data_IF_642501610084
#
_entry.id   IF_642501610084
#
_cell.length_a   1.000
_cell.length_b   1.000
_cell.length_c   1.000
_cell.angle_alpha   90.00
_cell.angle_beta   90.00
_cell.angle_gamma   90.00
#
_symmetry.space_group_name_H-M   'P 1'
#
loop_
_entity.id
_entity.type
_entity.pdbx_description
1 polymer ?
#
# COMPACT_ATOMS: atom_id res chain seq x y z
N UNK A 1 -23.89 12.94 -29.31
CA UNK A 1 -23.34 11.98 -28.55
C UNK A 1 -22.40 13.09 -27.24
N UNK A 2 -22.70 13.63 -26.60
CA UNK A 2 -21.23 14.21 -25.62
C UNK A 2 -20.50 13.84 -25.07
N UNK A 3 -19.27 14.69 -25.52
CA UNK A 3 -18.19 14.18 -25.62
C UNK A 3 -17.36 13.92 -23.67
N UNK A 4 -16.45 12.66 -23.88
CA UNK A 4 -16.52 11.80 -22.59
C UNK A 4 -15.67 13.02 -21.81
N UNK A 5 -15.16 14.10 -21.92
CA UNK A 5 -14.45 15.35 -21.58
C UNK A 5 -15.83 15.98 -20.19
N UNK A 6 -16.86 16.25 -21.06
CA UNK A 6 -18.37 16.96 -20.68
C UNK A 6 -18.75 15.63 -19.50
N UNK A 7 -18.96 14.67 -19.94
CA UNK A 7 -20.13 13.85 -18.91
C UNK A 7 -18.66 13.46 -17.64
N UNK A 8 -17.47 14.01 -17.93
CA UNK A 8 -16.64 13.73 -16.37
C UNK A 8 -16.64 14.74 -15.93
N UNK A 9 -16.54 16.12 -16.73
CA UNK A 9 -16.69 17.38 -16.13
C UNK A 9 -18.38 17.08 -14.99
N UNK A 10 -19.19 17.01 -15.68
CA UNK A 10 -21.00 16.94 -14.78
C UNK A 10 -20.53 15.67 -13.60
N UNK A 11 -19.69 14.28 -13.83
CA UNK A 11 -19.50 13.82 -12.47
C UNK A 11 -19.21 14.39 -11.25
N UNK A 12 -18.12 15.33 -11.43
CA UNK A 12 -17.27 16.03 -10.71
C UNK A 12 -18.14 17.36 -10.43
N UNK A 13 -18.66 18.13 -10.90
CA UNK A 13 -19.86 19.02 -10.68
C UNK A 13 -20.82 18.72 -10.15
N UNK A 14 -21.68 17.48 -10.07
CA UNK A 14 -22.46 16.36 -9.18
C UNK A 14 -22.08 15.99 -7.63
N UNK A 15 -20.59 15.62 -7.85
CA UNK A 15 -20.17 15.02 -6.65
C UNK A 15 -19.98 16.54 -5.54
N UNK A 16 -19.12 17.28 -6.01
CA UNK A 16 -19.02 18.82 -5.33
C UNK A 16 -20.69 19.40 -4.86
N UNK A 17 -21.51 19.58 -5.86
CA UNK A 17 -23.06 19.47 -5.60
C UNK A 17 -23.60 19.02 -4.07
N UNK A 18 -23.56 17.71 -4.43
CA UNK A 18 -23.57 16.50 -3.42
C UNK A 18 -23.06 16.89 -1.94
N UNK A 19 -22.09 16.96 -2.46
CA UNK A 19 -21.17 17.22 -0.64
C UNK A 19 -21.60 18.51 -0.32
N UNK A 20 -22.03 19.73 -0.82
CA UNK A 20 -22.12 20.79 -0.43
C UNK A 20 -23.64 20.58 -0.18
N UNK A 21 -24.44 20.06 -0.53
CA UNK A 21 -25.96 20.01 -0.17
C UNK A 21 -25.92 19.11 1.12
N UNK A 22 -25.15 18.46 1.28
CA UNK A 22 -24.98 17.05 2.55
C UNK A 22 -24.57 17.72 3.60
N UNK A 23 -23.72 19.52 3.75
CA UNK A 23 -23.47 19.99 4.58
C UNK A 23 -24.47 20.41 5.95
N UNK A 24 -25.43 20.61 5.27
CA UNK A 24 -26.58 20.44 6.00
C UNK A 24 -26.91 19.52 6.92
N UNK A 25 -27.16 18.27 6.53
CA UNK A 25 -27.52 17.36 7.06
C UNK A 25 -26.42 16.82 8.28
N UNK A 26 -25.12 17.14 7.62
CA UNK A 26 -24.16 16.68 8.74
C UNK A 26 -23.91 17.92 9.80
N UNK A 27 -24.12 19.03 9.53
CA UNK A 27 -24.56 20.13 10.63
C UNK A 27 -25.68 19.49 11.67
N UNK A 28 -26.75 18.96 10.68
CA UNK A 28 -27.82 18.35 11.31
C UNK A 28 -27.10 17.11 12.32
N UNK A 29 -26.49 16.63 12.23
CA UNK A 29 -25.95 15.09 12.98
C UNK A 29 -24.71 15.19 14.17
N UNK A 30 -23.72 16.08 13.47
CA UNK A 30 -22.75 16.10 13.86
C UNK A 30 -22.29 17.65 14.80
N UNK A 31 -23.50 18.44 14.51
CA UNK A 31 -23.16 19.74 15.37
C UNK A 31 -22.51 21.09 14.11
N UNK A 32 -22.64 22.44 14.80
CA UNK A 32 -21.94 23.24 13.81
C UNK A 32 -20.82 22.88 13.29
N UNK A 33 -20.16 23.02 11.65
CA UNK A 33 -18.97 23.08 11.92
C UNK A 33 -18.25 24.57 11.89
N UNK A 34 -16.75 24.23 12.09
CA UNK A 34 -16.02 25.24 12.51
C UNK A 34 -15.93 26.41 11.46
N UNK A 35 -16.11 27.94 11.49
CA UNK A 35 -16.17 28.73 10.59
C UNK A 35 -14.50 28.60 10.15
N UNK A 36 -14.25 29.26 8.54
CA UNK A 36 -12.35 29.55 8.40
C UNK A 36 -12.27 30.77 8.68
N UNK A 37 -12.14 30.69 10.32
CA UNK A 37 -11.16 31.76 10.87
C UNK A 37 -9.91 31.04 11.09
N UNK A 38 -9.31 32.29 10.70
CA UNK A 38 -7.42 32.26 10.58
C UNK A 38 -6.74 32.47 11.16
N UNK A 39 -6.90 31.48 12.67
CA UNK A 39 -5.97 31.71 13.71
C UNK A 39 -5.05 30.17 14.35
N UNK A 40 -4.11 30.14 13.34
CA UNK A 40 -3.50 29.57 13.31
C UNK A 40 -1.96 29.47 12.61
N UNK A 41 -1.32 30.86 13.11
CA UNK A 41 0.21 31.02 12.93
C UNK A 41 1.06 29.99 12.34
N UNK A 42 1.26 30.79 10.93
CA UNK A 42 2.37 30.77 10.60
C UNK A 42 2.39 31.24 9.23
N UNK A 43 3.19 32.66 8.71
CA UNK A 43 2.92 33.59 8.23
C UNK A 43 3.51 33.32 7.26
N UNK A 44 3.04 33.77 5.92
CA UNK A 44 3.53 34.82 4.50
C UNK A 44 2.59 35.86 4.76
N UNK A 45 2.61 37.26 4.89
CA UNK A 45 1.73 38.30 4.48
C UNK A 45 2.04 38.36 2.93
N UNK A 46 0.54 38.60 2.28
CA UNK A 46 0.81 38.98 0.72
C UNK A 46 -0.68 38.46 0.28
N UNK A 47 -1.67 39.52 0.59
CA UNK A 47 -3.20 39.79 -0.13
C UNK A 47 -4.00 39.43 0.37
N UNK A 48 -4.48 40.00 1.20
CA UNK A 48 -6.09 40.11 2.06
C UNK A 48 -7.55 40.00 1.22
N UNK A 49 -7.63 38.59 0.81
CA UNK A 49 -8.90 38.39 0.67
C UNK A 49 -9.72 37.23 1.71
N UNK A 50 -10.56 37.79 2.35
CA UNK A 50 -11.03 36.79 2.95
C UNK A 50 -12.09 35.58 1.84
N UNK A 51 -11.06 34.68 2.07
CA UNK A 51 -12.01 33.57 0.88
C UNK A 51 -13.35 33.16 1.97
N UNK A 52 -14.53 33.59 1.99
CA UNK A 52 -15.69 33.01 2.86
C UNK A 52 -15.81 31.44 2.10
N UNK A 53 -15.13 30.81 2.53
CA UNK A 53 -15.47 29.39 2.36
C UNK A 53 -15.64 28.28 3.06
N UNK A 54 -16.43 27.20 2.59
CA UNK A 54 -16.67 26.17 3.33
C UNK A 54 -15.74 25.04 3.96
N UNK A 55 -15.32 25.01 5.20
CA UNK A 55 -14.91 24.28 5.51
C UNK A 55 -15.89 22.81 5.87
N UNK A 56 -15.48 22.01 5.15
CA UNK A 56 -16.74 20.33 4.58
C UNK A 56 -15.36 19.24 5.52
N UNK A 57 -16.14 18.08 5.98
CA UNK A 57 -15.35 17.24 6.28
C UNK A 57 -14.56 16.22 5.04
N UNK A 58 -13.69 15.92 4.80
CA UNK A 58 -13.25 14.95 3.60
C UNK A 58 -13.97 13.74 3.64
N UNK A 59 -14.39 13.37 2.51
CA UNK A 59 -15.38 12.01 2.23
C UNK A 59 -14.76 10.98 1.80
N UNK A 60 -13.05 11.13 1.54
CA UNK A 60 -12.66 10.23 1.21
C UNK A 60 -11.51 9.24 2.31
N UNK A 61 -11.79 10.14 3.48
CA UNK A 61 -10.95 9.12 4.50
C UNK A 61 -11.72 8.84 5.56
N UNK A 62 -11.66 7.70 6.20
CA UNK A 62 -12.28 7.50 7.46
C UNK A 62 -12.80 8.29 8.54
N UNK A 63 -13.98 8.62 9.45
CA UNK A 63 -13.66 9.42 10.49
C UNK A 63 -13.83 8.53 11.96
N UNK A 64 -13.47 9.28 12.96
CA UNK A 64 -13.35 8.84 14.44
C UNK A 64 -14.76 9.31 14.77
N UNK A 65 -16.05 8.77 14.96
CA UNK A 65 -17.20 9.37 15.49
C UNK A 65 -16.72 9.34 16.99
N UNK A 66 -17.18 10.30 17.86
CA UNK A 66 -16.32 10.93 19.12
C UNK A 66 -17.58 9.99 19.89
N UNK A 67 -18.37 10.29 19.84
CA UNK A 67 -19.66 9.40 20.90
C UNK A 67 -19.57 8.09 21.16
N UNK A 68 -18.89 7.32 19.75
CA UNK A 68 -19.27 5.77 19.86
C UNK A 68 -17.85 5.28 19.96
N UNK A 69 -16.74 6.40 19.63
CA UNK A 69 -15.13 5.83 19.55
C UNK A 69 -14.84 4.70 17.97
N UNK A 70 -16.05 4.56 17.88
CA UNK A 70 -16.02 3.44 16.38
C UNK A 70 -15.26 4.10 14.91
N UNK A 71 -14.20 4.34 14.41
CA UNK A 71 -14.16 4.52 12.88
C UNK A 71 -15.29 4.30 11.97
N UNK A 72 -16.10 4.88 11.30
CA UNK A 72 -16.84 4.90 10.33
C UNK A 72 -15.88 5.11 8.85
N UNK A 73 -16.20 3.83 7.67
CA UNK A 73 -15.40 3.87 6.95
C UNK A 73 -15.21 5.10 5.98
N UNK A 74 -14.87 5.59 4.91
CA UNK A 74 -14.69 6.30 3.85
C UNK A 74 -16.11 6.69 3.59
N UNK A 75 -16.76 7.68 3.33
CA UNK A 75 -18.18 7.51 2.70
C UNK A 75 -18.25 7.71 1.07
N UNK A 76 -16.93 7.40 0.28
CA UNK A 76 -16.37 6.83 -1.27
C UNK A 76 -15.65 5.83 -0.97
N UNK A 77 -15.88 4.57 -0.99
CA UNK A 77 -14.73 3.34 -1.41
C UNK A 77 -13.94 3.57 -1.96
N UNK A 78 -12.62 3.07 -1.89
CA UNK A 78 -11.21 3.37 -2.74
C UNK A 78 -11.48 3.10 -4.30
N UNK A 79 -12.46 2.51 -4.56
CA UNK A 79 -12.95 1.83 -6.23
C UNK A 79 -13.48 3.75 -6.83
N UNK A 80 -14.84 3.92 -6.20
CA UNK A 80 -15.56 5.70 -6.51
C UNK A 80 -14.67 6.56 -6.48
N UNK A 81 -13.48 6.38 -5.43
CA UNK A 81 -12.77 7.55 -5.16
C UNK A 81 -11.64 7.65 -6.42
N UNK A 82 -11.19 5.96 -6.94
CA UNK A 82 -10.49 6.00 -8.22
C UNK A 82 -11.14 6.27 -9.38
N UNK A 83 -12.94 5.97 -9.36
CA UNK A 83 -13.14 6.13 -10.87
C UNK A 83 -13.40 7.86 -10.61
N UNK A 84 -14.00 8.72 -9.59
CA UNK A 84 -13.61 10.15 -10.01
C UNK A 84 -12.43 10.28 -10.39
N UNK A 85 -10.96 10.37 -9.18
CA UNK A 85 -10.07 10.50 -9.84
C UNK A 85 -9.64 10.59 -11.23
N UNK A 86 -9.93 8.95 -12.02
CA UNK A 86 -10.11 8.79 -13.68
C UNK A 86 -11.09 10.02 -13.99
N UNK A 87 -12.04 10.16 -14.04
CA UNK A 87 -13.09 11.38 -14.46
C UNK A 87 -12.76 12.52 -14.19
N UNK A 88 -11.85 13.03 -13.26
CA UNK A 88 -10.62 14.07 -12.73
C UNK A 88 -9.75 14.90 -13.66
N UNK A 89 -8.93 13.64 -13.83
CA UNK A 89 -7.84 13.63 -14.70
C UNK A 89 -8.20 13.82 -16.23
N UNK A 90 -8.92 13.02 -16.64
CA UNK A 90 -9.25 13.51 -18.07
C UNK A 90 -10.44 14.56 -18.71
N UNK A 91 -11.06 15.01 -17.22
CA UNK A 91 -11.54 17.08 -17.45
C UNK A 91 -10.57 17.84 -17.16
N UNK A 92 -9.25 17.56 -16.82
CA UNK A 92 -8.53 18.47 -15.97
C UNK A 92 -8.59 18.85 -14.59
N UNK A 93 -9.54 18.47 -13.83
CA UNK A 93 -10.56 18.96 -12.89
C UNK A 93 -10.24 18.38 -11.42
N UNK A 94 -8.78 17.47 -11.44
CA UNK A 94 -8.20 17.13 -10.13
C UNK A 94 -8.27 17.55 -8.83
N UNK A 95 -7.94 19.35 -9.33
CA UNK A 95 -7.81 20.21 -7.97
C UNK A 95 -8.83 20.53 -7.27
N UNK A 96 -9.95 20.16 -8.09
CA UNK A 96 -11.34 20.27 -7.51
C UNK A 96 -11.67 19.35 -6.54
N UNK A 97 -11.01 17.83 -6.30
CA UNK A 97 -11.26 16.86 -5.24
C UNK A 97 -10.76 16.72 -4.08
N UNK A 98 -11.00 16.06 -2.67
CA UNK A 98 -10.47 16.50 -1.35
C UNK A 98 -8.88 15.27 -2.22
N UNK A 99 -8.23 15.87 -0.92
CA UNK A 99 -7.27 15.22 -0.97
C UNK A 99 -7.05 13.92 -0.51
N UNK A 100 -6.32 12.50 -0.52
CA UNK A 100 -6.60 11.42 -0.17
C UNK A 100 -6.15 9.75 -0.62
N UNK A 101 -6.15 9.04 -1.06
CA UNK A 101 -5.62 7.87 -0.74
C UNK A 101 -4.85 7.16 -2.25
N UNK A 102 -6.00 7.95 -3.41
CA UNK A 102 -5.97 7.99 -4.58
C UNK A 102 -5.88 9.05 -5.61
N UNK A 103 -6.20 10.03 -4.62
CA UNK A 103 -5.76 11.46 -5.44
C UNK A 103 -4.60 11.95 -5.45
N UNK A 104 -3.35 11.47 -6.12
CA UNK A 104 -1.88 11.58 -6.23
C UNK A 104 -1.41 12.95 -5.86
N UNK A 105 -2.78 14.25 -5.58
CA UNK A 105 -1.95 15.54 -5.31
C UNK A 105 -0.61 16.12 -4.02
N UNK A 106 -0.35 14.36 -3.38
CA UNK A 106 0.07 15.55 -2.42
C UNK A 106 1.36 14.21 -2.20
N UNK A 107 1.82 13.51 -3.59
CA UNK A 107 3.29 12.78 -3.16
C UNK A 107 4.30 13.77 -4.25
N UNK A 108 4.99 14.67 -4.27
CA UNK A 108 5.88 15.59 -4.95
C UNK A 108 6.67 14.63 -6.24
N UNK A 109 6.69 13.36 -5.33
CA UNK A 109 7.62 12.43 -6.25
C UNK A 109 7.25 11.47 -6.88
N UNK A 110 5.83 11.56 -7.24
CA UNK A 110 5.16 10.65 -8.36
C UNK A 110 5.52 11.21 -9.68
N UNK A 111 5.49 10.24 -10.52
CA UNK A 111 6.04 10.48 -11.98
C UNK A 111 4.77 11.23 -12.47
N UNK A 112 3.45 10.64 -12.47
CA UNK A 112 2.09 11.32 -12.79
C UNK A 112 1.80 12.79 -12.39
N UNK A 113 2.46 13.14 -11.10
CA UNK A 113 1.63 14.87 -10.95
C UNK A 113 2.59 15.57 -11.61
N UNK A 114 4.55 15.09 -11.57
CA UNK A 114 4.61 15.97 -12.46
C UNK A 114 4.52 16.59 -13.57
N UNK A 115 3.80 15.22 -14.50
CA UNK A 115 3.36 15.04 -15.40
C UNK A 115 2.06 15.58 -15.91
N UNK A 116 1.25 15.58 -15.22
CA UNK A 116 -0.17 16.55 -15.14
C UNK A 116 0.09 17.77 -14.35
N UNK A 117 0.49 18.23 -13.42
CA UNK A 117 0.70 19.55 -13.24
C UNK A 117 2.10 20.07 -12.43
N UNK A 118 2.87 20.23 -13.04
CA UNK A 118 3.86 20.64 -12.89
C UNK A 118 4.16 21.47 -11.58
N UNK A 119 3.56 23.22 -11.45
CA UNK A 119 3.75 23.81 -10.90
C UNK A 119 3.02 23.49 -9.69
N UNK A 120 1.89 22.64 -9.65
CA UNK A 120 1.49 21.82 -8.35
C UNK A 120 2.72 20.80 -7.58
N UNK A 121 3.21 20.27 -8.88
CA UNK A 121 4.32 19.09 -7.71
C UNK A 121 5.71 20.33 -7.45
N UNK A 122 6.06 21.68 -7.92
CA UNK A 122 7.04 22.53 -7.60
C UNK A 122 6.74 23.02 -6.21
N UNK A 123 5.68 23.58 -6.05
CA UNK A 123 4.94 24.20 -4.78
C UNK A 123 5.27 22.63 -4.03
N UNK A 124 4.81 21.67 -3.51
CA UNK A 124 4.34 20.07 -2.90
C UNK A 124 5.88 20.06 -2.22
N UNK A 125 6.99 19.95 -3.79
CA UNK A 125 8.12 19.42 -3.33
C UNK A 125 9.09 20.69 -2.96
N UNK A 126 9.09 22.13 -2.62
CA UNK A 126 9.37 23.15 -1.25
C UNK A 126 8.82 22.79 -0.33
N UNK A 127 7.93 22.71 -0.09
CA UNK A 127 6.55 22.79 1.38
C UNK A 127 7.48 20.96 1.58
N UNK A 128 7.81 20.13 1.11
CA UNK A 128 8.20 18.84 1.83
C UNK A 128 10.12 19.23 1.38
N UNK A 129 10.41 19.64 1.05
CA UNK A 129 12.19 19.94 1.49
C UNK A 129 11.53 21.06 2.62
N UNK A 130 11.23 22.06 2.53
CA UNK A 130 10.76 22.81 4.15
C UNK A 130 10.39 22.03 5.14
N UNK A 131 10.11 21.05 4.83
CA UNK A 131 9.48 19.97 6.41
C UNK A 131 10.39 19.23 6.47
N UNK A 132 11.43 18.59 5.59
CA UNK A 132 12.72 17.72 6.23
C UNK A 132 13.87 18.78 7.01
N UNK A 133 13.76 19.52 6.24
CA UNK A 133 14.89 21.42 6.94
C UNK A 133 14.29 21.56 8.19
N UNK A 134 13.18 21.09 9.09
CA UNK A 134 13.16 21.26 10.33
C UNK A 134 13.33 20.04 11.30
N UNK A 135 14.39 20.35 11.70
CA UNK A 135 15.09 19.66 12.53
C UNK A 135 14.32 18.99 13.74
N UNK A 136 13.12 19.96 13.83
CA UNK A 136 12.17 20.14 15.18
C UNK A 136 11.52 18.66 15.17
N UNK A 137 11.62 17.18 15.75
CA UNK A 137 10.59 16.02 15.78
C UNK A 137 9.26 16.34 16.22
N UNK A 138 8.90 17.07 16.48
CA UNK A 138 7.27 18.23 17.29
C UNK A 138 7.04 18.94 15.95
N UNK A 139 6.99 18.71 14.79
CA UNK A 139 6.51 19.35 13.42
C UNK A 139 6.34 18.91 12.70
N UNK A 140 5.63 17.53 11.97
CA UNK A 140 5.83 16.68 11.40
C UNK A 140 4.18 16.48 11.01
N UNK A 141 3.27 17.86 11.27
CA UNK A 141 2.48 17.85 10.66
C UNK A 141 2.34 17.86 9.35
N UNK A 142 1.94 17.84 8.13
CA UNK A 142 1.74 18.27 7.03
C UNK A 142 0.70 19.12 6.63
N UNK A 143 1.54 20.10 6.02
CA UNK A 143 1.39 21.72 5.57
C UNK A 143 1.12 21.51 4.62
N UNK A 144 -0.45 21.30 3.78
CA UNK A 144 -0.84 21.09 2.66
C UNK A 144 -0.42 22.92 1.99
N UNK A 145 0.39 23.16 0.94
CA UNK A 145 0.45 24.39 0.42
C UNK A 145 -1.07 25.27 -0.53
N UNK A 146 -1.16 26.33 -0.14
CA UNK A 146 -2.14 26.55 -0.34
C UNK A 146 -2.07 27.04 -2.30
N UNK A 147 -2.66 26.47 -2.84
CA UNK A 147 -1.96 26.02 -4.46
C UNK A 147 -2.55 27.60 -5.09
N UNK A 148 -2.54 28.56 -6.05
CA UNK A 148 -2.51 29.83 -6.73
C UNK A 148 -3.31 29.33 -7.95
N UNK A 149 -4.99 29.60 -8.14
CA UNK A 149 -5.54 28.93 -9.30
C UNK A 149 -5.03 29.28 -11.15
N UNK A 150 -3.77 28.83 -11.24
CA UNK A 150 -3.35 29.19 -13.04
C UNK A 150 -3.45 27.73 -13.59
N UNK A 151 -4.08 26.77 -13.92
CA UNK A 151 -3.63 25.47 -14.84
C UNK A 151 -4.38 26.19 -16.35
N UNK A 152 -3.19 25.52 -17.46
CA UNK A 152 -3.32 26.28 -18.63
C UNK A 152 -4.37 25.10 -19.76
N UNK A 153 -5.22 24.65 -18.95
CA UNK A 153 -6.03 24.14 -20.27
C UNK A 153 -7.77 24.57 -19.79
N UNK A 154 -7.94 25.57 -18.81
CA UNK A 154 -9.45 26.24 -18.25
C UNK A 154 -10.00 27.21 -19.51
N UNK A 155 -11.06 26.19 -20.17
CA UNK A 155 -12.19 26.84 -20.55
C UNK A 155 -12.63 27.60 -18.99
N UNK A 156 -12.50 28.95 -19.29
CA UNK A 156 -13.15 29.59 -18.17
C UNK A 156 -14.11 29.07 -18.14
N UNK A 157 -14.53 29.20 -16.46
CA UNK A 157 -15.73 28.21 -15.56
C UNK A 157 -16.63 29.82 -15.36
N UNK A 158 -17.83 29.17 -16.22
CA UNK A 158 -19.06 30.10 -16.47
C UNK A 158 -19.05 30.72 -15.20
N UNK A 159 -19.31 32.45 -14.74
CA UNK A 159 -19.84 33.16 -13.63
C UNK A 159 -21.04 32.28 -12.86
N UNK A 160 -21.02 31.94 -12.03
CA UNK A 160 -21.92 31.25 -10.81
C UNK A 160 -21.57 29.35 -10.70
N UNK A 161 -20.75 29.06 -11.50
CA UNK A 161 -20.41 27.64 -11.32
C UNK A 161 -20.52 26.75 -9.87
N UNK A 162 -20.39 25.82 -9.60
CA UNK A 162 -20.61 25.27 -8.13
C UNK A 162 -18.86 25.23 -8.32
N UNK A 163 -18.03 25.36 -8.90
CA UNK A 163 -16.93 25.33 -8.36
C UNK A 163 -15.97 26.03 -8.13
N UNK A 164 -16.27 27.33 -9.16
CA UNK A 164 -15.91 29.01 -7.76
C UNK A 164 -16.00 28.72 -6.54
N UNK A 165 -16.93 28.05 -5.88
CA UNK A 165 -16.99 27.93 -4.56
C UNK A 165 -15.91 27.20 -4.01
N UNK A 166 -15.17 28.40 -3.53
CA UNK A 166 -14.11 27.88 -2.40
C UNK A 166 -14.50 26.94 -1.13
N UNK A 167 -14.16 25.32 -1.49
CA UNK A 167 -14.20 24.13 -0.71
C UNK A 167 -13.01 24.11 0.05
N UNK A 168 -13.11 23.92 1.32
CA UNK A 168 -11.37 23.70 1.81
C UNK A 168 -12.26 22.65 2.51
N UNK A 169 -11.10 21.10 1.58
CA UNK A 169 -11.46 19.87 2.99
C UNK A 169 -11.00 19.67 4.06
N UNK A 170 -11.43 19.36 5.10
CA UNK A 170 -10.91 18.81 6.51
C UNK A 170 -10.61 17.56 6.91
N UNK A 171 -9.27 16.99 7.44
CA UNK A 171 -8.76 16.00 7.40
C UNK A 171 -7.56 15.59 7.80
N UNK A 172 -6.63 15.02 8.16
CA UNK A 172 -5.24 14.56 8.14
C UNK A 172 -5.28 13.38 7.36
N UNK A 173 -3.96 13.57 6.12
CA UNK A 173 -4.12 12.63 5.65
C UNK A 173 -2.68 12.01 5.96
N UNK A 174 -2.16 10.82 6.36
CA UNK A 174 -1.21 9.99 6.32
C UNK A 174 -0.63 10.56 5.49
N UNK A 175 0.69 11.18 5.00
CA UNK A 175 1.25 11.28 3.75
C UNK A 175 2.59 10.51 4.59
N UNK A 176 2.75 9.17 5.26
CA UNK A 176 4.49 8.61 5.41
C UNK A 176 4.95 8.52 4.17
N UNK A 177 5.88 9.25 3.44
CA UNK A 177 6.59 8.66 2.76
C UNK A 177 7.09 7.36 3.27
N UNK A 178 6.81 6.34 2.26
CA UNK A 178 7.09 4.66 2.79
C UNK A 178 8.35 4.73 1.99
N UNK A 179 9.23 4.10 2.97
CA UNK A 179 10.78 3.39 2.59
C UNK A 179 10.78 2.63 1.34
N UNK A 180 11.83 3.44 0.46
CA UNK A 180 11.74 2.95 -1.07
C UNK A 180 10.63 3.17 -1.80
N UNK A 181 9.84 4.64 -1.99
CA UNK A 181 8.93 4.74 -2.73
C UNK A 181 9.77 5.07 -3.80
N UNK A 182 11.41 5.94 -3.88
CA UNK A 182 11.62 6.43 -4.82
C UNK A 182 12.55 5.30 -5.80
N UNK A 183 13.25 4.42 -5.22
CA UNK A 183 13.50 3.46 -5.80
C UNK A 183 12.62 2.21 -6.63
N UNK A 184 11.13 2.91 -6.31
CA UNK A 184 10.21 1.59 -7.08
C UNK A 184 9.91 0.86 -6.19
N UNK A 185 11.07 -0.22 -4.96
CA UNK A 185 10.69 -0.91 -4.37
C UNK A 185 10.48 -1.18 -2.91
N UNK A 186 9.34 -0.55 -3.14
CA UNK A 186 8.44 -0.40 -1.47
C UNK A 186 8.16 -1.43 -0.79
N UNK A 187 8.09 -2.93 -1.14
CA UNK A 187 7.61 -3.77 -0.38
C UNK A 187 8.66 -3.90 0.83
N UNK A 188 10.05 -4.27 0.23
CA UNK A 188 11.13 -4.87 1.04
C UNK A 188 12.25 -3.65 1.33
N UNK A 189 11.98 -2.25 0.99
CA UNK A 189 13.21 -0.75 1.17
C UNK A 189 12.95 -1.00 2.88
N UNK A 190 14.64 -1.06 3.71
CA UNK A 190 14.77 -1.30 5.03
C UNK A 190 14.38 -2.60 5.70
N UNK A 191 13.82 -3.60 5.16
CA UNK A 191 13.80 -4.89 5.49
C UNK A 191 15.22 -5.79 5.07
N UNK A 192 15.44 -6.48 6.04
CA UNK A 192 17.03 -7.57 5.76
C UNK A 192 15.99 -8.75 4.61
N UNK A 193 16.44 -8.70 3.73
CA UNK A 193 15.82 -9.77 2.51
C UNK A 193 16.73 -11.32 3.34
N UNK A 194 15.66 -11.51 4.04
CA UNK A 194 15.77 -13.22 4.61
C UNK A 194 15.00 -13.76 3.28
N UNK A 195 15.89 -14.47 2.21
CA UNK A 195 15.34 -15.58 1.23
C UNK A 195 14.88 -16.25 2.26
N UNK A 196 13.87 -17.42 2.15
CA UNK A 196 13.55 -18.44 3.22
C UNK A 196 14.54 -19.85 2.46
N UNK A 197 14.75 -19.41 1.20
CA UNK A 197 15.14 -20.87 0.53
C UNK A 197 13.88 -21.84 0.37
N UNK A 198 14.20 -22.69 -0.60
CA UNK A 198 13.26 -23.88 -1.39
C UNK A 198 14.05 -25.12 0.10
N UNK A 199 12.99 -25.83 0.34
CA UNK A 199 13.25 -26.88 1.34
C UNK A 199 14.30 -27.76 0.88
N UNK A 200 14.53 -27.56 -0.09
CA UNK A 200 15.67 -28.81 -0.78
C UNK A 200 16.46 -28.07 -0.43
N UNK A 201 17.14 -26.71 -0.59
CA UNK A 201 18.36 -25.95 -0.56
C UNK A 201 18.62 -25.59 0.88
N UNK A 202 17.57 -25.77 1.63
CA UNK A 202 18.30 -25.62 3.16
C UNK A 202 18.10 -27.43 3.55
N UNK A 203 17.70 -28.61 3.36
CA UNK A 203 18.29 -29.74 3.27
C UNK A 203 19.35 -30.52 2.82
N UNK A 204 20.15 -29.60 1.50
CA UNK A 204 21.04 -30.26 0.91
C UNK A 204 21.94 -30.17 1.51
N UNK A 205 23.09 -29.44 2.51
CA UNK A 205 23.82 -29.98 3.26
C UNK A 205 23.55 -31.28 4.21
N UNK A 206 22.57 -31.13 4.75
CA UNK A 206 22.07 -32.24 6.04
C UNK A 206 22.07 -33.72 4.65
N UNK A 207 21.38 -33.91 3.61
CA UNK A 207 21.46 -34.66 2.89
C UNK A 207 22.86 -35.63 2.41
N UNK A 208 23.70 -34.42 1.82
CA UNK A 208 25.40 -34.53 1.58
C UNK A 208 25.99 -35.16 2.59
N UNK A 209 25.74 -34.58 3.79
CA UNK A 209 26.40 -35.33 4.76
C UNK A 209 26.10 -37.01 5.53
N UNK A 210 24.69 -37.20 4.62
CA UNK A 210 24.20 -38.45 5.35
C UNK A 210 25.15 -39.30 4.07
N UNK A 211 25.12 -39.07 2.98
CA UNK A 211 25.35 -39.49 1.47
C UNK A 211 26.52 -39.63 1.91
N UNK A 212 27.45 -39.00 2.05
CA UNK A 212 28.95 -39.02 2.70
C UNK A 212 29.48 -40.38 3.85
N UNK A 213 28.55 -40.45 5.30
CA UNK A 213 28.53 -41.38 5.82
C UNK A 213 28.20 -43.01 5.43
N UNK A 214 27.28 -42.73 4.38
CA UNK A 214 26.64 -44.06 4.06
C UNK A 214 27.64 -44.48 2.77
N UNK A 215 28.29 -43.70 2.33
CA UNK A 215 29.08 -44.22 1.30
C UNK A 215 30.81 -44.69 2.41
N UNK A 216 31.06 -43.91 2.79
CA UNK A 216 32.03 -44.40 4.08
C UNK A 216 32.17 -45.77 4.40
N UNK A 217 30.82 -46.17 4.76
CA UNK A 217 30.65 -47.74 5.63
C UNK A 217 30.42 -48.51 4.68
N UNK A 218 29.83 -48.09 3.29
CA UNK A 218 29.93 -48.89 2.32
C UNK A 218 30.20 -50.08 2.31
N UNK A 219 31.50 -50.15 1.74
CA UNK A 219 32.54 -51.56 1.98
C UNK A 219 32.18 -51.97 3.31
N UNK A 220 32.30 -51.98 4.49
CA UNK A 220 31.52 -53.17 5.85
C UNK A 220 30.62 -53.73 5.41
N UNK A 221 29.43 -52.77 5.02
CA UNK A 221 27.79 -53.36 4.20
C UNK A 221 27.95 -54.12 3.23
N UNK A 222 28.67 -54.16 2.64
CA UNK A 222 29.05 -55.39 1.49
C UNK A 222 29.57 -56.33 2.57
N UNK A 223 30.50 -56.08 3.01
CA UNK A 223 30.87 -57.73 3.75
C UNK A 223 30.06 -58.24 4.31
N UNK A 224 29.20 -57.69 5.50
CA UNK A 224 28.32 -58.74 6.37
C UNK A 224 27.36 -58.60 5.56
N UNK A 225 27.16 -58.18 4.34
CA UNK A 225 25.72 -58.69 3.60
C UNK A 225 26.32 -59.89 2.96
N UNK A 226 27.52 -60.03 2.39
CA UNK A 226 28.03 -61.20 1.44
C UNK A 226 28.28 -62.29 2.45
N UNK A 227 28.90 -61.89 3.96
CA UNK A 227 28.99 -62.91 4.98
C UNK A 227 27.63 -63.61 5.78
N UNK A 228 26.81 -62.79 5.30
CA UNK A 228 25.40 -63.16 5.79
C UNK A 228 24.85 -64.21 4.46
N UNK A 229 24.89 -63.98 3.54
CA UNK A 229 24.64 -64.77 2.79
C UNK A 229 25.13 -66.13 2.54
N UNK A 230 26.76 -66.20 2.64
CA UNK A 230 27.87 -66.89 2.81
C UNK A 230 27.11 -68.05 3.51
N UNK A 231 27.44 -68.06 4.74
CA UNK A 231 26.75 -68.63 6.06
C UNK A 231 25.17 -69.25 5.90
N UNK A 232 24.48 -68.67 5.19
CA UNK A 232 22.81 -68.82 4.96
C UNK A 232 22.62 -70.02 3.47
N UNK A 233 23.74 -70.07 2.94
CA UNK A 233 23.92 -70.39 1.58
C UNK A 233 23.98 -72.03 1.61
N UNK A 234 23.48 -73.06 1.32
CA UNK A 234 23.65 -74.46 1.36
C UNK A 234 24.79 -75.01 0.99
N UNK A 235 25.80 -75.81 1.60
CA UNK A 235 27.45 -75.83 0.90
C UNK A 235 26.49 -77.50 0.55
N UNK A 236 26.85 -77.28 -0.98
CA UNK A 236 26.39 -78.76 -1.38
C UNK A 236 27.52 -79.76 -1.00
N UNK A 237 28.24 -79.85 -0.35
CA UNK A 237 29.50 -80.51 -0.23
C UNK A 237 29.67 -81.09 1.34
N UNK A 238 28.73 -80.22 2.10
CA UNK A 238 28.27 -80.49 3.60
C UNK A 238 27.39 -82.11 3.52
N UNK A 239 27.12 -83.02 4.31
CA UNK A 239 26.26 -83.90 4.34
C UNK A 239 24.77 -83.22 4.77
N UNK A 240 24.07 -83.90 4.36
CA UNK A 240 22.73 -83.24 5.32
C UNK A 240 23.14 -83.33 6.79
N UNK A 241 22.54 -82.27 7.53
CA UNK A 241 22.29 -82.05 8.85
C UNK A 241 21.63 -83.09 9.79
N UNK A 242 21.02 -83.69 9.29
CA UNK A 242 20.14 -85.22 9.61
C UNK A 242 20.49 -86.35 9.55
N UNK A 243 21.71 -86.25 9.22
CA UNK A 243 22.35 -88.12 9.11
C UNK A 243 22.81 -88.22 10.32
N UNK A 244 23.08 -87.86 11.43
CA UNK A 244 23.70 -87.80 13.01
C UNK A 244 23.03 -88.76 13.71
N UNK A 245 21.36 -88.65 13.66
CA UNK A 245 20.30 -89.04 14.23
C UNK A 245 20.19 -90.07 14.01
N UNK A 246 20.99 -91.05 13.84
CA UNK A 246 20.22 -92.69 13.34
C UNK A 246 18.88 -92.98 14.07
N UNK A 247 18.10 -92.77 13.63
CA UNK A 247 16.28 -92.86 13.78
C UNK A 247 16.54 -94.77 13.54
N UNK A 248 16.85 -96.02 14.51
CA UNK A 248 16.65 -96.64 14.23
C UNK A 248 15.60 -97.37 13.90
N UNK A 249 15.34 -97.91 13.10
CA UNK A 249 14.47 -98.61 12.15
C UNK A 249 14.41 -100.15 12.89
N UNK A 250 13.12 -100.07 13.85
CA UNK A 250 12.98 -101.19 14.55
C UNK A 250 12.80 -102.77 13.00
N UNK A 251 13.50 -103.40 13.61
CA UNK A 251 12.98 -104.50 12.90
C UNK A 251 12.79 -105.46 13.80
#
# INVERSE_FOLDING_TARGET
MASATVTARKSIEGFLAREIRQKSQHIARFGPLQPLTETAATQTKASGSQVTGVKLPNPFLPQLNANTGRWAPAKYSLRQQADLVKKAKSAGLLQHLPPGPKTPILDPTHANVQKYNPQVAAVVSAAFEAQQKSTSKKLRKAVLPQLSQESWTATAPEKGSILNKAVRWTGKIDLHRKAGADTGIKLYAGKKRMFKGHRWERLKDARERRQSILMRDMAARIRTYKEYYKKKRPNPLKPPKNSLKGGKIPF
#
